data_IF_334590039250
#
_entry.id   IF_334590039250
#
_cell.length_a   1.000
_cell.length_b   1.000
_cell.length_c   1.000
_cell.angle_alpha   90.00
_cell.angle_beta   90.00
_cell.angle_gamma   90.00
#
_symmetry.space_group_name_H-M   'P 1'
#
loop_
_entity.id
_entity.type
_entity.pdbx_description
1 polymer ?
#
# COMPACT_ATOMS: atom_id res chain seq x y z
N UNK A 1 -10.30 28.84 -41.94
CA UNK A 1 -10.29 27.83 -40.66
C UNK A 1 -10.53 28.61 -39.25
N UNK A 2 -11.60 27.55 -38.27
CA UNK A 2 -12.28 27.75 -37.73
C UNK A 2 -11.89 27.75 -35.96
N UNK A 3 -11.30 28.66 -35.36
CA UNK A 3 -10.66 28.71 -34.00
C UNK A 3 -11.38 27.80 -32.91
N UNK A 4 -11.16 25.94 -32.64
CA UNK A 4 -11.98 25.76 -31.55
C UNK A 4 -11.23 25.68 -30.20
N UNK A 5 -12.39 25.18 -29.49
CA UNK A 5 -11.91 25.51 -27.92
C UNK A 5 -10.71 24.61 -27.26
N UNK A 6 -9.71 25.02 -26.92
CA UNK A 6 -8.40 24.79 -26.83
C UNK A 6 -8.42 23.54 -25.24
N UNK A 7 -9.04 23.71 -24.18
CA UNK A 7 -8.87 23.02 -23.16
C UNK A 7 -10.65 22.93 -22.54
N UNK A 8 -10.86 21.87 -21.92
CA UNK A 8 -12.07 22.21 -20.94
C UNK A 8 -12.27 20.92 -20.23
N UNK A 9 -12.59 21.74 -18.70
CA UNK A 9 -12.69 20.67 -17.34
C UNK A 9 -13.89 19.79 -17.04
N UNK A 10 -14.96 20.42 -17.96
CA UNK A 10 -16.72 20.46 -17.80
C UNK A 10 -17.27 19.14 -17.63
N UNK A 11 -16.77 18.21 -17.53
CA UNK A 11 -17.52 16.93 -17.75
C UNK A 11 -16.28 15.86 -16.55
N UNK A 12 -15.31 16.29 -16.39
CA UNK A 12 -14.29 15.59 -15.50
C UNK A 12 -14.59 14.94 -14.27
N UNK A 13 -15.44 15.79 -13.16
CA UNK A 13 -16.06 15.83 -12.03
C UNK A 13 -16.76 14.57 -12.25
N UNK A 14 -17.84 14.99 -13.10
CA UNK A 14 -19.20 14.18 -13.13
C UNK A 14 -18.50 12.65 -13.84
N UNK A 15 -17.75 12.25 -14.52
CA UNK A 15 -17.11 11.15 -15.04
C UNK A 15 -16.70 10.42 -13.51
N UNK A 16 -15.76 11.30 -13.06
CA UNK A 16 -14.85 10.61 -11.65
C UNK A 16 -15.69 10.44 -10.64
N UNK A 17 -17.05 11.02 -10.49
CA UNK A 17 -17.98 10.67 -9.30
C UNK A 17 -18.74 9.80 -9.90
N UNK A 18 -19.08 9.42 -11.15
CA UNK A 18 -20.08 8.03 -11.69
C UNK A 18 -19.72 6.90 -10.74
N UNK A 19 -18.47 6.12 -10.67
CA UNK A 19 -18.35 4.90 -10.59
C UNK A 19 -17.72 5.40 -9.02
N UNK A 20 -17.65 6.69 -8.50
CA UNK A 20 -16.86 7.17 -7.02
C UNK A 20 -15.44 6.77 -7.02
N UNK A 21 -14.86 8.16 -6.51
CA UNK A 21 -13.54 7.93 -6.26
C UNK A 21 -13.21 6.71 -5.38
N UNK A 22 -12.19 6.08 -5.99
CA UNK A 22 -11.90 4.57 -4.55
C UNK A 22 -10.70 5.00 -3.64
N UNK A 23 -10.85 4.82 -2.39
CA UNK A 23 -9.75 5.34 -1.73
C UNK A 23 -8.61 4.04 -1.92
N UNK A 24 -7.03 4.12 -1.96
CA UNK A 24 -6.66 2.92 -1.55
C UNK A 24 -7.04 1.50 -0.84
N UNK A 25 -6.59 0.61 -1.20
CA UNK A 25 -6.93 -0.73 -0.55
C UNK A 25 -6.63 -0.72 0.97
N UNK A 26 -7.19 -1.35 1.80
CA UNK A 26 -6.83 -1.67 3.55
C UNK A 26 -6.18 -3.18 3.31
N UNK A 27 -4.80 -3.18 3.25
CA UNK A 27 -4.41 -4.71 3.48
C UNK A 27 -4.19 -5.31 5.23
N UNK A 28 -4.29 -6.30 5.32
CA UNK A 28 -3.63 -6.33 6.58
C UNK A 28 -2.18 -6.12 7.22
N UNK A 29 -1.69 -6.63 5.85
CA UNK A 29 -0.01 -6.29 5.86
C UNK A 29 0.28 -4.99 5.01
N UNK A 30 0.76 -3.90 5.31
CA UNK A 30 1.37 -3.04 4.38
C UNK A 30 2.57 -3.21 3.73
N UNK A 31 3.13 -2.58 2.64
CA UNK A 31 4.19 -2.85 1.60
C UNK A 31 4.60 -2.12 2.86
N UNK A 32 6.27 -3.03 2.95
CA UNK A 32 8.24 -2.45 3.90
C UNK A 32 8.48 -1.57 2.95
N UNK A 33 8.49 -1.83 1.47
CA UNK A 33 9.34 -0.67 0.17
C UNK A 33 9.38 0.53 0.96
N UNK A 34 10.83 1.42 1.26
CA UNK A 34 10.75 2.23 1.66
C UNK A 34 10.95 2.48 3.10
N UNK A 35 10.96 1.42 4.13
CA UNK A 35 11.42 1.47 5.57
C UNK A 35 12.96 1.23 5.24
N UNK A 36 13.18 1.78 6.59
CA UNK A 36 15.06 2.00 6.95
C UNK A 36 15.62 0.42 6.67
N UNK A 37 16.41 0.36 5.75
CA UNK A 37 17.22 -1.18 6.03
C UNK A 37 17.97 -1.73 7.29
N UNK A 38 18.12 -0.82 8.07
CA UNK A 38 18.73 -1.69 9.57
C UNK A 38 17.32 -1.68 10.02
N UNK A 39 16.56 -0.91 10.52
CA UNK A 39 15.42 -2.05 10.96
C UNK A 39 14.83 -3.40 9.89
N UNK A 40 14.91 -3.24 8.90
CA UNK A 40 14.34 -4.47 7.88
C UNK A 40 14.99 -5.58 8.02
N UNK A 41 16.83 -5.10 8.07
CA UNK A 41 17.69 -6.59 8.56
C UNK A 41 17.31 -6.74 9.59
N UNK A 42 17.17 -5.85 10.63
CA UNK A 42 16.96 -6.55 12.22
C UNK A 42 15.42 -7.30 12.26
N UNK A 43 14.38 -7.14 11.79
CA UNK A 43 13.05 -7.63 11.71
C UNK A 43 13.76 -9.08 10.70
N UNK A 44 13.98 -9.27 9.72
CA UNK A 44 14.25 -10.32 9.18
C UNK A 44 14.89 -11.33 10.16
N UNK A 45 15.90 -11.10 10.88
CA UNK A 45 16.33 -11.75 12.20
C UNK A 45 15.52 -12.15 13.04
N UNK A 46 15.38 -11.11 13.59
CA UNK A 46 14.16 -11.50 14.58
C UNK A 46 12.72 -12.76 14.22
N UNK A 47 12.18 -12.59 13.14
CA UNK A 47 11.56 -13.19 12.62
C UNK A 47 12.06 -14.77 12.35
N UNK A 48 12.86 -14.20 11.90
CA UNK A 48 13.71 -15.77 11.91
C UNK A 48 13.79 -16.87 13.15
N UNK A 49 14.61 -16.44 14.33
CA UNK A 49 14.81 -17.07 14.87
C UNK A 49 13.68 -17.08 16.27
N UNK A 50 12.68 -16.25 16.36
CA UNK A 50 11.46 -16.24 17.19
C UNK A 50 10.78 -17.33 17.26
N UNK A 51 10.87 -17.88 15.65
CA UNK A 51 9.71 -18.99 15.43
C UNK A 51 10.27 -20.53 16.11
N UNK A 52 11.18 -20.40 16.48
CA UNK A 52 11.94 -21.68 17.07
C UNK A 52 11.68 -21.55 18.92
N UNK A 53 12.36 -20.38 19.27
CA UNK A 53 11.65 -20.36 20.92
C UNK A 53 10.01 -20.13 20.75
N UNK A 54 9.22 -19.96 19.60
CA UNK A 54 8.10 -20.14 19.80
C UNK A 54 7.56 -21.94 19.82
N UNK A 55 7.98 -22.73 18.81
CA UNK A 55 7.49 -23.89 18.30
C UNK A 55 8.17 -24.59 20.43
N UNK A 56 9.52 -24.00 20.75
CA UNK A 56 9.80 -24.84 22.37
C UNK A 56 8.92 -24.29 23.51
N UNK A 57 8.36 -23.50 23.24
CA UNK A 57 7.38 -22.89 24.71
C UNK A 57 6.04 -23.29 24.37
N UNK A 58 5.61 -24.10 23.00
CA UNK A 58 3.98 -24.60 23.17
C UNK A 58 4.21 -25.86 23.30
N UNK A 59 5.44 -26.83 23.94
CA UNK A 59 5.73 -28.25 24.06
C UNK A 59 5.56 -28.46 25.25
N UNK A 60 6.36 -27.34 26.01
CA UNK A 60 6.13 -27.02 27.43
C UNK A 60 5.02 -26.57 27.78
#
# INVERSE_FOLDING_TARGET
MVKQKNHTARNQTVKAHKNGIRKPHKHRYHSTKGLDPKFLRNQRFAKKYNKKHVAAKKDE
#
